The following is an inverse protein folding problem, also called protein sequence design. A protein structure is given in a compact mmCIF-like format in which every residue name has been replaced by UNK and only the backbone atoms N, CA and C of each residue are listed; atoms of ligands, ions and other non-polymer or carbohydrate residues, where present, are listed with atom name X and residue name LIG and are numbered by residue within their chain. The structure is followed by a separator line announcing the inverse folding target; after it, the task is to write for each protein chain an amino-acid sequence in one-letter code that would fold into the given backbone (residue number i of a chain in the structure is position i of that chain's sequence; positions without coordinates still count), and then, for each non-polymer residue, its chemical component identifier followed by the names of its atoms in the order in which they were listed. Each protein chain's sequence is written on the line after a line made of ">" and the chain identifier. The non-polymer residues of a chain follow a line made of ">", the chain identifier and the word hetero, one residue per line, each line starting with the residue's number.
data_IF_190848830123
#
_entry.id   IF_190848830123
#
_cell.length_a   1.000
_cell.length_b   1.000
_cell.length_c   1.000
_cell.angle_alpha   90.00
_cell.angle_beta   90.00
_cell.angle_gamma   90.00
#
_symmetry.space_group_name_H-M   'P 1'
#
loop_
_entity.id
_entity.type
_entity.pdbx_description
1 polymer ?
#
# COMPACT_ATOMS: atom_id res chain seq x y z
N UNK A 1 30.49 -25.89 -11.85
CA UNK A 1 28.96 -25.27 -12.00
C UNK A 1 28.44 -24.57 -11.41
N UNK A 2 27.82 -24.47 -10.27
CA UNK A 2 27.38 -23.98 -9.14
C UNK A 2 27.57 -22.23 -9.57
N UNK A 3 29.08 -22.05 -9.17
CA UNK A 3 29.56 -21.03 -9.51
C UNK A 3 29.48 -19.73 -10.36
N UNK A 4 28.99 -20.11 -11.62
CA UNK A 4 28.07 -19.82 -13.09
C UNK A 4 27.32 -19.11 -13.16
N UNK A 5 25.98 -20.02 -12.34
CA UNK A 5 25.40 -19.66 -11.90
C UNK A 5 24.62 -18.76 -11.05
N UNK A 6 25.29 -18.87 -9.89
CA UNK A 6 25.37 -17.78 -8.85
C UNK A 6 25.98 -16.14 -9.59
N UNK A 7 27.05 -16.20 -10.38
CA UNK A 7 27.63 -15.12 -11.39
C UNK A 7 26.22 -14.35 -12.19
N UNK A 8 25.70 -15.22 -12.71
CA UNK A 8 24.62 -15.27 -13.65
C UNK A 8 23.18 -14.44 -12.62
N UNK A 9 23.02 -15.21 -11.57
CA UNK A 9 22.02 -14.48 -10.78
C UNK A 9 22.30 -13.12 -10.19
N UNK A 10 23.43 -13.25 -9.83
CA UNK A 10 23.97 -11.60 -9.19
C UNK A 10 23.66 -10.39 -10.22
N UNK A 11 24.46 -10.63 -11.66
CA UNK A 11 24.51 -10.02 -12.30
C UNK A 11 22.76 -9.38 -12.72
N UNK A 12 22.12 -10.34 -12.88
CA UNK A 12 20.39 -10.17 -13.02
C UNK A 12 20.04 -9.45 -12.02
N UNK A 13 20.28 -9.68 -10.63
CA UNK A 13 19.82 -8.78 -9.73
C UNK A 13 20.53 -7.35 -9.59
N UNK A 14 21.50 -7.00 -9.97
CA UNK A 14 21.97 -6.23 -10.54
C UNK A 14 21.67 -4.95 -11.05
N UNK A 15 21.22 -5.39 -12.42
CA UNK A 15 20.63 -5.02 -13.35
C UNK A 15 19.19 -4.79 -13.09
N UNK A 16 18.64 -5.81 -12.22
CA UNK A 16 16.78 -5.34 -12.00
C UNK A 16 17.12 -4.04 -11.05
N UNK A 17 18.08 -4.28 -9.50
CA UNK A 17 18.38 -2.91 -8.80
C UNK A 17 18.70 -1.40 -9.73
N UNK A 18 19.23 -1.50 -10.45
CA UNK A 18 19.66 -0.31 -11.84
C UNK A 18 18.21 0.20 -12.45
N UNK A 19 17.50 -0.74 -13.38
CA UNK A 19 16.24 -0.81 -13.56
C UNK A 19 15.34 -0.17 -12.43
N UNK A 20 14.95 -0.64 -11.56
CA UNK A 20 14.17 0.14 -10.54
C UNK A 20 14.18 1.63 -9.92
N UNK A 21 15.83 1.77 -9.92
CA UNK A 21 16.36 2.50 -9.23
C UNK A 21 16.61 4.03 -10.47
N UNK A 22 16.23 3.87 -11.66
CA UNK A 22 16.76 4.48 -12.63
C UNK A 22 14.80 4.97 -12.62
N UNK A 23 13.99 4.18 -12.65
CA UNK A 23 12.71 4.06 -12.62
C UNK A 23 12.05 5.04 -11.59
N UNK A 24 12.97 5.18 -10.59
CA UNK A 24 12.54 5.73 -9.55
C UNK A 24 12.75 7.59 -9.27
N UNK A 25 13.92 7.51 -10.07
CA UNK A 25 14.77 8.69 -10.13
C UNK A 25 13.83 9.20 -11.29
N UNK A 26 13.28 8.49 -12.36
CA UNK A 26 12.70 8.70 -13.52
C UNK A 26 10.80 9.51 -12.56
N UNK A 27 10.46 9.01 -11.73
CA UNK A 27 9.14 9.15 -11.40
C UNK A 27 9.20 10.35 -10.49
N UNK A 28 10.35 10.51 -9.77
CA UNK A 28 10.76 11.39 -8.68
C UNK A 28 10.63 12.78 -9.31
N UNK A 29 11.58 12.84 -10.73
CA UNK A 29 11.94 13.87 -11.76
C UNK A 29 10.53 14.63 -12.32
N UNK A 30 9.40 13.81 -12.69
CA UNK A 30 8.40 13.91 -13.28
C UNK A 30 7.48 14.44 -12.19
N UNK A 31 7.09 14.24 -11.06
CA UNK A 31 6.28 14.53 -10.22
C UNK A 31 6.59 15.31 -9.20
N UNK A 32 7.93 15.48 -9.24
CA UNK A 32 8.42 16.60 -8.53
C UNK A 32 7.96 18.15 -8.88
N UNK A 33 7.57 18.84 -7.27
CA UNK A 33 7.35 19.97 -7.47
C UNK A 33 7.91 21.25 -6.87
N UNK A 34 8.72 22.17 -7.21
CA UNK A 34 9.40 23.34 -6.61
C UNK A 34 9.01 24.16 -5.95
N UNK A 35 9.36 24.31 -4.66
CA UNK A 35 8.73 25.03 -3.90
C UNK A 35 7.58 24.36 -2.39
N UNK A 36 7.70 22.92 -2.70
CA UNK A 36 6.58 22.27 -2.27
C UNK A 36 7.28 20.64 -1.44
N UNK A 37 8.03 21.33 -0.63
CA UNK A 37 9.00 20.49 0.10
C UNK A 37 7.80 19.34 0.70
N UNK A 38 7.08 19.29 1.53
CA UNK A 38 6.05 18.42 1.74
C UNK A 38 5.62 17.75 0.72
N UNK A 39 5.06 18.02 -0.41
CA UNK A 39 4.54 16.99 -1.43
C UNK A 39 5.55 16.24 -1.48
N UNK A 40 7.23 17.00 -2.17
CA UNK A 40 8.36 16.20 -2.44
C UNK A 40 8.58 14.89 -1.46
N UNK A 41 8.43 15.43 -0.27
CA UNK A 41 9.01 14.42 0.88
C UNK A 41 7.90 12.88 0.71
N UNK A 42 6.51 13.59 0.80
CA UNK A 42 5.56 12.58 0.59
C UNK A 42 5.89 11.70 -1.08
N UNK A 43 6.13 12.02 -1.53
CA UNK A 43 6.60 11.42 -2.88
C UNK A 43 8.07 9.95 -2.70
N UNK A 44 8.89 10.87 -1.88
CA UNK A 44 9.78 10.23 -1.52
C UNK A 44 9.73 9.21 -0.34
N UNK A 45 8.74 9.27 0.31
CA UNK A 45 8.44 8.38 1.33
C UNK A 45 7.09 7.13 0.17
N UNK A 46 6.82 7.88 -0.39
CA UNK A 46 6.11 6.43 -1.15
C UNK A 46 7.20 5.65 -2.57
N UNK A 47 8.70 6.36 -2.89
CA UNK A 47 9.83 5.48 -3.66
C UNK A 47 9.90 4.37 -2.24
N UNK A 48 10.50 5.13 -1.46
CA UNK A 48 10.84 4.35 -0.03
C UNK A 48 9.64 2.71 0.26
N UNK A 49 8.50 2.90 0.35
CA UNK A 49 7.98 2.45 0.78
C UNK A 49 7.31 1.41 -0.44
N UNK A 50 7.62 1.72 -1.40
CA UNK A 50 7.68 0.85 -2.81
C UNK A 50 8.98 -0.85 -2.78
N UNK A 51 9.99 0.22 -2.73
CA UNK A 51 11.12 -0.46 -1.88
C UNK A 51 10.91 -1.68 -0.65
N UNK A 52 10.81 -0.93 0.23
CA UNK A 52 10.61 -2.04 1.45
C UNK A 52 9.44 -2.76 1.38
N UNK A 53 8.00 -2.93 0.58
CA UNK A 53 7.47 -4.17 0.52
C UNK A 53 6.99 -4.70 -0.88
N UNK A 54 8.48 -4.30 -1.30
CA UNK A 54 8.68 -4.75 -2.47
C UNK A 54 7.71 -4.85 -3.76
N UNK A 55 6.73 -3.56 -3.27
CA UNK A 55 5.78 -2.99 -5.08
C UNK A 55 6.44 -2.57 -5.81
N UNK A 56 6.19 -2.90 -7.25
CA UNK A 56 6.76 -2.36 -8.46
C UNK A 56 5.59 -1.22 -8.37
N UNK A 57 6.40 -0.26 -9.01
CA UNK A 57 5.87 1.10 -9.68
C UNK A 57 5.99 0.89 -11.48
N UNK A 58 5.14 1.00 -12.15
CA UNK A 58 4.83 1.07 -13.71
C UNK A 58 4.37 2.29 -14.19
N UNK A 59 5.34 2.99 -14.45
CA UNK A 59 4.88 4.16 -15.45
C UNK A 59 4.31 4.11 -17.07
N UNK A 60 2.95 3.45 -16.72
CA UNK A 60 2.60 3.32 -17.91
C UNK A 60 2.84 4.37 -18.83
N UNK A 61 2.84 4.37 -20.39
CA UNK A 61 2.63 5.64 -21.46
C UNK A 61 1.12 5.48 -21.31
N UNK A 62 0.52 5.76 -20.54
CA UNK A 62 -1.33 5.44 -20.61
C UNK A 62 -1.47 7.00 -21.19
N UNK A 63 -2.68 7.07 -22.11
CA UNK A 63 -2.91 8.33 -22.66
C UNK A 63 -2.83 9.59 -21.67
N UNK A 64 -2.05 10.67 -22.14
CA UNK A 64 -2.01 11.73 -21.70
C UNK A 64 -3.37 12.14 -22.08
N UNK A 65 -4.43 12.15 -21.02
CA UNK A 65 -5.08 13.78 -20.84
C UNK A 65 -4.69 14.72 -20.39
N UNK A 66 -5.26 15.71 -21.23
CA UNK A 66 -4.78 16.92 -20.83
C UNK A 66 -4.86 17.49 -19.04
N UNK A 67 -3.60 17.61 -19.16
CA UNK A 67 -3.18 17.76 -17.48
C UNK A 67 -2.78 16.79 -16.65
N UNK A 68 -3.24 15.26 -16.62
CA UNK A 68 -3.06 14.44 -16.08
C UNK A 68 -1.45 13.45 -16.06
N UNK A 69 -0.82 13.15 -15.27
CA UNK A 69 -0.09 12.43 -14.91
C UNK A 69 -0.28 10.67 -14.47
N UNK A 70 -0.32 9.01 -14.89
CA UNK A 70 -0.15 7.99 -13.98
C UNK A 70 0.62 7.19 -13.89
N UNK A 71 0.44 6.40 -13.03
CA UNK A 71 1.44 5.37 -12.96
C UNK A 71 0.51 4.42 -11.83
N UNK A 72 1.00 2.87 -12.24
CA UNK A 72 0.35 2.03 -11.97
C UNK A 72 1.21 1.02 -10.83
N UNK A 73 0.52 0.50 -9.35
CA UNK A 73 1.81 0.28 -7.88
C UNK A 73 1.11 -0.99 -8.35
N UNK A 74 1.80 -2.06 -8.65
CA UNK A 74 1.13 -3.24 -8.02
C UNK A 74 1.80 -3.77 -6.75
N UNK A 75 1.24 -4.95 -5.89
CA UNK A 75 2.13 -5.06 -4.39
C UNK A 75 1.64 -6.68 -4.31
N UNK A 76 2.01 -6.92 -3.22
CA UNK A 76 1.22 -8.41 -2.54
C UNK A 76 0.81 -8.44 -1.45
N UNK A 77 -0.59 -8.62 -0.78
CA UNK A 77 -0.47 -8.83 0.67
C UNK A 77 1.04 -10.06 0.77
N UNK A 78 1.33 -9.37 2.14
CA UNK A 78 2.17 -10.14 2.50
C UNK A 78 2.61 -11.46 3.36
N UNK A 79 1.10 -11.75 3.65
CA UNK A 79 0.86 -12.93 4.09
C UNK A 79 -0.23 -13.81 3.38
N UNK A 80 -1.03 -12.91 2.58
CA UNK A 80 -1.81 -13.53 2.08
C UNK A 80 -1.64 -14.08 0.44
N UNK A 81 -0.49 -13.41 0.01
CA UNK A 81 -0.13 -13.64 -1.81
C UNK A 81 -0.87 -13.11 -2.25
N UNK A 82 -1.86 -12.03 -2.39
CA UNK A 82 -2.91 -11.64 -2.98
C UNK A 82 -2.78 -10.70 -4.12
N UNK A 83 -2.73 -10.52 -5.23
CA UNK A 83 -1.90 -9.92 -6.09
C UNK A 83 -3.16 -8.36 -6.52
N UNK A 84 -2.70 -7.27 -6.09
CA UNK A 84 -2.97 -5.63 -6.17
C UNK A 84 -2.44 -4.88 -7.06
N UNK A 85 -3.26 -3.75 -7.35
CA UNK A 85 -2.88 -2.75 -8.35
C UNK A 85 -3.33 -1.85 -7.47
N UNK A 86 -2.87 -1.15 -7.96
CA UNK A 86 -3.45 0.36 -7.32
C UNK A 86 -3.26 1.61 -8.95
N UNK A 87 -3.73 1.99 -9.62
CA UNK A 87 -3.91 2.60 -10.76
C UNK A 87 -3.82 4.10 -9.83
N UNK A 88 -2.93 5.44 -10.34
CA UNK A 88 -2.71 6.89 -9.89
C UNK A 88 -2.74 7.60 -10.88
N UNK A 89 -3.90 8.76 -11.00
CA UNK A 89 -3.83 9.55 -11.84
C UNK A 89 -3.55 11.19 -10.87
N UNK A 90 -2.46 11.34 -11.09
CA UNK A 90 -2.09 12.91 -10.70
C UNK A 90 -2.40 14.05 -11.42
N UNK A 91 -2.42 15.33 -10.97
CA UNK A 91 -2.60 16.63 -11.99
C UNK A 91 -1.58 17.49 -11.39
N UNK A 92 -0.52 17.78 -12.01
CA UNK A 92 0.53 18.37 -11.79
C UNK A 92 0.35 20.47 -11.23
N UNK A 93 -1.12 20.07 -12.20
CA UNK A 93 -1.09 21.75 -11.88
C UNK A 93 -1.65 22.30 -10.46
N UNK A 94 -2.23 20.98 -10.01
CA UNK A 94 -2.64 21.49 -8.44
C UNK A 94 -1.61 21.60 -7.73
N UNK A 95 -0.54 21.08 -7.70
CA UNK A 95 0.66 21.18 -7.22
C UNK A 95 1.62 22.04 -6.77
N UNK A 96 1.76 22.86 -8.46
CA UNK A 96 2.09 24.36 -8.64
C UNK A 96 1.07 25.64 -8.51
N UNK A 97 0.31 25.07 -7.77
CA UNK A 97 -0.71 26.70 -7.49
C UNK A 97 -0.28 26.13 -6.27
N UNK A 98 -0.59 25.55 -5.40
CA UNK A 98 -0.35 25.36 -4.30
C UNK A 98 1.15 25.99 -3.91
N UNK A 99 2.02 25.25 -4.29
CA UNK A 99 3.48 26.00 -4.11
C UNK A 99 3.64 27.12 -4.05
N UNK A 100 3.10 28.38 -4.83
CA UNK A 100 3.35 29.40 -4.71
C UNK A 100 2.99 30.34 -3.45
N UNK A 101 1.95 29.43 -2.81
CA UNK A 101 1.79 29.89 -1.20
C UNK A 101 1.90 29.24 -0.05
N UNK A 102 2.20 28.01 -0.43
CA UNK A 102 2.14 26.91 0.75
C UNK A 102 3.70 26.93 2.07
N UNK A 103 4.56 27.87 1.69
CA UNK A 103 5.52 27.88 2.82
C UNK A 103 4.81 29.41 3.14
N UNK A 104 3.63 30.28 2.91
CA UNK A 104 2.83 31.53 3.94
C UNK A 104 2.43 30.57 4.72
N UNK A 105 1.76 29.92 4.23
CA UNK A 105 0.45 28.73 5.41
C UNK A 105 1.37 28.41 6.27
N UNK A 106 2.44 27.39 5.97
CA UNK A 106 2.88 26.90 6.93
C UNK A 106 4.03 27.67 7.89
N UNK A 107 4.21 28.78 7.67
CA UNK A 107 5.10 29.78 8.68
C UNK A 107 3.68 30.27 9.76
N UNK A 108 2.40 30.62 8.93
CA UNK A 108 1.68 31.38 9.74
C UNK A 108 0.84 29.93 10.63
N UNK A 109 0.95 28.53 10.03
CA UNK A 109 0.89 27.82 11.28
C UNK A 109 1.60 27.38 12.34
N UNK A 110 2.70 27.83 11.84
CA UNK A 110 4.21 27.85 13.09
C UNK A 110 4.39 28.93 13.73
N UNK A 111 3.50 30.00 13.27
CA UNK A 111 3.17 31.01 14.10
C UNK A 111 1.85 31.02 14.99
N UNK A 112 1.17 30.48 14.52
CA UNK A 112 -0.18 29.95 15.56
C UNK A 112 0.36 29.25 16.87
N UNK A 113 -0.11 29.93 17.85
CA UNK A 113 -0.14 28.81 19.11
C UNK A 113 -0.91 27.86 19.61
N UNK A 114 -2.37 28.20 18.60
CA UNK A 114 -3.29 27.45 18.51
C UNK A 114 -3.56 26.11 17.58
N UNK A 115 -3.39 24.97 18.90
CA UNK A 115 -3.74 23.60 17.47
C UNK A 115 -5.10 23.65 17.12
N UNK A 116 -6.27 24.23 17.86
CA UNK A 116 -7.44 24.32 17.24
C UNK A 116 -7.43 25.09 15.94
N UNK A 117 -6.59 26.48 15.64
CA UNK A 117 -6.71 26.78 14.55
C UNK A 117 -5.79 26.59 13.43
N UNK A 118 -5.24 25.74 13.78
CA UNK A 118 -3.78 24.71 12.34
C UNK A 118 -5.10 23.73 12.16
N UNK A 119 -5.44 23.15 12.72
CA UNK A 119 -6.58 21.88 12.81
C UNK A 119 -7.67 22.13 11.69
N UNK A 120 -8.08 23.44 11.61
CA UNK A 120 -9.27 24.12 10.78
C UNK A 120 -8.90 24.51 9.57
N UNK A 121 -7.50 25.66 9.75
CA UNK A 121 -6.63 26.62 8.49
C UNK A 121 -6.83 25.65 7.51
N UNK A 122 -5.89 24.53 7.63
CA UNK A 122 -4.88 23.50 7.01
C UNK A 122 -5.84 22.93 6.27
N UNK A 123 -6.83 21.83 6.64
CA UNK A 123 -8.18 21.34 5.71
C UNK A 123 -8.93 22.21 4.86
N UNK A 124 -9.30 23.49 5.30
CA UNK A 124 -10.20 24.48 4.62
C UNK A 124 -9.58 25.30 3.46
N UNK A 125 -8.05 25.13 3.58
CA UNK A 125 -7.26 25.81 2.21
C UNK A 125 -6.89 24.26 1.46
N UNK A 126 -6.41 23.22 2.06
CA UNK A 126 -6.25 22.44 1.06
C UNK A 126 -7.40 21.70 0.08
N UNK A 127 -9.37 21.60 0.78
CA UNK A 127 -9.80 21.04 0.37
C UNK A 127 -10.20 21.84 -1.40
N UNK A 128 -9.81 22.61 -1.92
CA UNK A 128 -9.85 22.66 -3.23
C UNK A 128 -9.04 21.70 -3.99
N UNK A 129 -8.27 21.26 -3.71
CA UNK A 129 -7.17 20.76 -4.39
C UNK A 129 -7.12 18.87 -3.72
N UNK A 130 -8.36 18.20 -3.70
CA UNK A 130 -8.85 17.15 -3.20
C UNK A 130 -8.70 16.18 -3.83
N UNK A 131 -8.77 16.89 -5.46
CA UNK A 131 -8.84 16.14 -6.51
C UNK A 131 -7.31 15.88 -7.66
N UNK A 132 -6.35 16.23 -6.54
CA UNK A 132 -4.55 16.19 -7.20
C UNK A 132 -4.71 14.67 -7.63
N UNK A 133 -4.88 13.43 -6.67
CA UNK A 133 -4.68 12.89 -7.12
C UNK A 133 -6.24 12.14 -7.11
N UNK A 134 -6.38 10.69 -7.62
CA UNK A 134 -7.33 9.82 -7.38
C UNK A 134 -6.85 8.36 -8.02
N UNK A 135 -7.42 7.35 -6.89
CA UNK A 135 -6.69 6.18 -7.27
C UNK A 135 -7.69 5.19 -7.44
N UNK A 136 -7.67 4.33 -7.89
CA UNK A 136 -8.18 2.96 -8.61
C UNK A 136 -7.50 1.64 -8.12
N UNK A 137 -8.12 1.36 -7.08
CA UNK A 137 -7.34 0.03 -6.24
C UNK A 137 -8.30 -1.24 -6.59
N UNK A 138 -7.66 -2.16 -7.33
CA UNK A 138 -8.10 -3.57 -7.85
C UNK A 138 -7.33 -4.72 -7.29
N UNK A 139 -7.73 -6.00 -6.61
CA UNK A 139 -6.97 -6.94 -7.04
C UNK A 139 -7.12 -7.97 -8.10
N UNK A 140 -6.29 -9.12 -8.17
CA UNK A 140 -6.28 -9.46 -9.30
C UNK A 140 -6.90 -11.11 -9.00
N UNK A 141 -8.12 -11.46 -10.40
CA UNK A 141 -9.02 -12.55 -10.15
C UNK A 141 -8.10 -13.49 -10.83
N UNK A 142 -7.26 -14.24 -10.35
CA UNK A 142 -6.72 -15.96 -11.27
C UNK A 142 -8.05 -16.49 -12.25
N UNK A 143 -8.95 -16.42 -11.53
CA UNK A 143 -10.20 -17.71 -12.65
C UNK A 143 -10.52 -16.73 -13.28
N UNK A 144 -10.52 -15.24 -13.59
CA UNK A 144 -10.79 -14.61 -14.49
C UNK A 144 -10.42 -14.11 -15.14
N UNK A 145 -8.96 -14.07 -14.63
CA UNK A 145 -8.03 -13.77 -15.43
C UNK A 145 -7.80 -12.11 -15.69
N UNK A 146 -8.45 -11.45 -14.59
CA UNK A 146 -8.81 -10.27 -14.73
C UNK A 146 -8.62 -9.18 -13.53
N UNK A 147 -8.69 -7.83 -13.50
CA UNK A 147 -8.41 -7.03 -12.50
C UNK A 147 -10.43 -7.12 -12.16
N UNK A 148 -10.35 -7.27 -10.57
CA UNK A 148 -11.69 -6.48 -9.74
C UNK A 148 -11.50 -5.62 -9.39
N UNK A 149 -11.89 -4.46 -9.21
CA UNK A 149 -12.21 -2.96 -7.76
C UNK A 149 -12.32 -3.54 -6.83
N UNK A 150 -11.26 -2.94 -5.70
CA UNK A 150 -11.51 -3.16 -4.35
C UNK A 150 -12.24 -0.93 -3.97
N UNK A 151 -13.17 -0.99 -3.21
CA UNK A 151 -13.64 0.46 -2.68
C UNK A 151 -12.80 0.50 -1.71
N UNK A 152 -11.05 0.95 -1.41
CA UNK A 152 -10.67 1.21 -0.31
C UNK A 152 -10.03 3.20 -0.79
N UNK A 153 -10.73 3.44 -0.16
CA UNK A 153 -10.34 4.76 -0.69
C UNK A 153 -10.03 6.07 0.84
N UNK A 154 -9.17 6.24 0.76
CA UNK A 154 -8.60 7.40 2.12
C UNK A 154 -9.47 7.72 2.65
N UNK A 155 -9.68 7.81 3.53
CA UNK A 155 -10.67 8.52 4.48
C UNK A 155 -10.81 10.33 4.13
N UNK A 156 -12.03 10.73 3.54
CA UNK A 156 -12.19 12.28 2.90
C UNK A 156 -13.04 13.01 4.01
N UNK A 157 -12.88 12.36 5.54
CA UNK A 157 -13.92 13.33 5.85
C UNK A 157 -13.08 14.74 6.61
N UNK A 158 -14.38 15.55 6.60
CA UNK A 158 -13.76 17.30 7.01
C UNK A 158 -13.30 17.21 8.18
N UNK A 159 -13.35 16.35 9.21
CA UNK A 159 -12.50 16.58 10.55
C UNK A 159 -11.24 16.00 10.89
N UNK A 160 -10.35 15.18 9.77
CA UNK A 160 -9.00 14.75 9.90
C UNK A 160 -8.43 15.61 9.66
N UNK A 161 -6.82 15.27 9.86
CA UNK A 161 -6.26 16.46 9.11
C UNK A 161 -5.41 16.40 8.16
N UNK A 162 -5.40 17.23 7.21
CA UNK A 162 -5.06 17.18 5.59
C UNK A 162 -3.72 16.64 5.77
N UNK A 163 -3.53 15.76 4.54
CA UNK A 163 -2.09 14.96 4.66
C UNK A 163 -1.92 15.06 3.24
N UNK A 164 -0.98 14.78 3.00
CA UNK A 164 -0.35 15.12 1.36
C UNK A 164 -1.02 13.50 0.70
N UNK A 165 -1.05 14.18 -1.13
CA UNK A 165 -1.82 12.91 -1.50
C UNK A 165 -0.87 12.01 -2.30
N UNK A 166 0.42 11.72 -1.85
CA UNK A 166 1.05 10.47 -1.65
C UNK A 166 1.13 9.71 -0.37
N UNK A 167 1.04 10.98 0.51
CA UNK A 167 0.81 10.00 2.23
C UNK A 167 -0.69 8.71 2.26
N UNK A 168 -1.48 9.50 1.45
CA UNK A 168 -2.86 8.62 1.32
C UNK A 168 -2.12 7.08 0.49
N UNK A 169 -1.47 7.62 -1.21
CA UNK A 169 -1.05 6.14 -1.09
C UNK A 169 0.03 4.85 -0.63
N UNK A 170 0.57 5.97 0.10
CA UNK A 170 1.34 4.68 1.33
C UNK A 170 0.51 4.53 2.21
N UNK A 171 -0.26 4.97 2.96
CA UNK A 171 -1.12 4.39 3.90
C UNK A 171 -2.15 2.90 3.38
N UNK A 172 -2.64 3.40 2.27
CA UNK A 172 -3.39 2.45 0.61
C UNK A 172 -2.25 1.17 0.94
N UNK A 173 -1.11 1.53 0.30
CA UNK A 173 -0.01 0.50 0.10
C UNK A 173 -0.26 -0.34 1.00
N UNK A 174 0.00 0.30 2.42
CA UNK A 174 0.18 -0.71 3.77
C UNK A 174 -1.12 -1.41 4.24
N UNK A 175 -2.32 -0.82 4.16
CA UNK A 175 -3.59 -1.20 4.21
C UNK A 175 -3.56 -2.51 2.77
N UNK A 176 -3.13 -2.85 1.96
CA UNK A 176 -3.05 -3.88 0.84
C UNK A 176 -2.06 -4.59 1.45
N UNK A 177 -1.14 -4.32 1.77
CA UNK A 177 0.02 -4.95 2.30
C UNK A 177 -0.11 -6.11 3.57
N UNK A 178 -0.50 -5.22 4.55
CA UNK A 178 -1.04 -6.36 5.54
C UNK A 178 -2.69 -6.14 5.53
N UNK A 179 -2.96 -7.22 4.60
CA UNK A 179 -4.50 -7.40 4.36
C UNK A 179 -5.22 -8.11 5.26
N UNK A 180 -4.65 -8.90 5.31
CA UNK A 180 -5.16 -9.86 6.11
C UNK A 180 -5.51 -9.11 7.58
N UNK A 181 -5.13 -8.22 8.45
CA UNK A 181 -5.48 -7.83 9.57
C UNK A 181 -6.69 -6.39 9.04
N UNK A 182 -5.90 -5.76 7.66
CA UNK A 182 -6.60 -5.00 7.39
C UNK A 182 -8.16 -4.97 7.44
N UNK A 183 -8.59 -6.27 6.79
CA UNK A 183 -10.16 -6.50 6.37
C UNK A 183 -10.49 -6.98 7.99
N UNK A 184 -9.83 -6.89 8.68
CA UNK A 184 -10.85 -7.45 9.93
C UNK A 184 -11.38 -6.10 10.39
N UNK A 185 -11.01 -4.93 10.12
CA UNK A 185 -11.28 -3.20 10.32
C UNK A 185 -13.13 -3.40 10.17
N UNK A 186 -13.56 -2.41 10.82
CA UNK A 186 -15.26 -2.22 10.67
C UNK A 186 -15.61 -2.00 9.42
N UNK A 187 -14.51 -1.38 9.08
CA UNK A 187 -14.60 -0.01 7.87
C UNK A 187 -14.49 -0.98 6.40
N UNK A 188 -13.47 -1.47 6.38
CA UNK A 188 -12.87 -2.22 5.08
C UNK A 188 -13.70 -3.22 4.71
N UNK A 189 -14.92 -3.32 4.50
CA UNK A 189 -15.95 -4.04 3.72
C UNK A 189 -15.45 -4.61 2.65
N UNK A 190 -15.29 -3.72 1.40
CA UNK A 190 -14.88 -4.11 0.08
C UNK A 190 -13.58 -4.68 0.06
N UNK A 191 -12.62 -4.38 0.91
CA UNK A 191 -11.31 -5.21 1.09
C UNK A 191 -11.36 -6.58 1.79
N UNK A 192 -12.43 -7.19 2.61
CA UNK A 192 -12.65 -8.18 3.77
C UNK A 192 -13.25 -9.09 2.58
N UNK A 193 -14.36 -8.45 1.44
CA UNK A 193 -15.01 -9.43 0.03
C UNK A 193 -14.21 -9.80 -0.78
N UNK A 194 -12.99 -8.85 -0.99
CA UNK A 194 -11.60 -8.97 -1.59
C UNK A 194 -11.03 -10.20 -1.21
N UNK A 195 -10.66 -10.09 -0.28
CA UNK A 195 -9.47 -11.31 0.55
C UNK A 195 -10.58 -12.40 0.99
N UNK A 196 -11.69 -12.81 1.16
CA UNK A 196 -12.47 -13.58 1.20
C UNK A 196 -12.59 -14.62 0.09
N UNK A 197 -12.38 -13.75 -1.26
CA UNK A 197 -12.46 -14.75 -2.19
C UNK A 197 -10.68 -14.94 -2.89
N UNK A 198 -10.11 -14.05 -2.54
CA UNK A 198 -9.00 -14.34 -3.24
C UNK A 198 -7.83 -15.04 -2.45
N UNK A 199 -7.87 -14.89 -1.12
CA UNK A 199 -7.04 -15.60 -0.52
C UNK A 199 -6.91 -16.91 0.01
N UNK A 200 -8.26 -17.51 -0.61
CA UNK A 200 -8.54 -19.31 -0.51
C UNK A 200 -7.53 -19.70 -1.56
N UNK A 201 -7.61 -18.67 -3.47
CA UNK A 201 -7.21 -18.94 -3.85
C UNK A 201 -5.83 -18.76 -4.34
N UNK A 202 -5.37 -17.77 -3.75
CA UNK A 202 -3.63 -17.63 -3.56
C UNK A 202 -2.82 -18.77 -2.84
N UNK A 203 -3.51 -19.16 -2.00
CA UNK A 203 -3.11 -20.65 -1.11
C UNK A 203 -3.27 -21.56 -1.96
N UNK A 204 -4.42 -21.94 -2.63
CA UNK A 204 -4.43 -23.03 -4.27
C UNK A 204 -3.36 -22.96 -5.16
N UNK A 205 -3.06 -21.78 -4.95
CA UNK A 205 -1.98 -21.27 -6.23
C UNK A 205 -0.76 -20.94 -5.53
N UNK A 206 -0.19 -21.52 -4.66
CA UNK A 206 1.18 -21.48 -4.17
C UNK A 206 1.54 -20.26 -3.76
N UNK A 207 0.89 -18.92 -3.97
CA UNK A 207 1.47 -17.75 -3.84
C UNK A 207 1.38 -17.32 -2.33
N UNK A 208 1.08 -18.28 -1.42
CA UNK A 208 1.22 -17.87 0.16
C UNK A 208 2.62 -18.52 0.64
N UNK A 209 3.03 -18.46 1.55
CA UNK A 209 4.21 -19.44 2.18
C UNK A 209 3.82 -20.40 2.03
N UNK A 210 4.20 -21.60 1.87
CA UNK A 210 4.34 -23.03 1.32
C UNK A 210 4.18 -23.88 2.72
N UNK A 211 4.97 -23.55 3.88
CA UNK A 211 4.46 -24.13 4.96
C UNK A 211 3.46 -23.57 5.37
N UNK A 212 2.47 -22.52 5.37
CA UNK A 212 1.00 -22.64 5.47
C UNK A 212 0.19 -23.92 5.82
N UNK A 213 0.10 -24.45 6.89
CA UNK A 213 -1.17 -25.30 7.02
C UNK A 213 -2.64 -25.06 6.86
N UNK A 214 -3.53 -25.61 6.35
CA UNK A 214 -4.99 -25.31 6.09
C UNK A 214 -5.92 -24.36 6.84
N UNK A 215 -5.45 -25.14 8.52
CA UNK A 215 -6.12 -25.28 9.76
C UNK A 215 -6.20 -23.60 9.62
N UNK A 216 -5.09 -23.06 9.32
CA UNK A 216 -4.48 -21.28 9.86
C UNK A 216 -5.41 -20.96 8.86
N UNK A 217 -5.08 -21.23 7.47
CA UNK A 217 -5.91 -20.90 6.12
C UNK A 217 -7.43 -20.75 6.71
N UNK A 218 -8.04 -21.69 6.89
CA UNK A 218 -9.55 -21.63 7.26
C UNK A 218 -9.68 -21.00 8.56
N UNK A 219 -8.87 -21.28 9.43
CA UNK A 219 -8.65 -20.03 11.06
C UNK A 219 -9.35 -18.55 10.40
N UNK A 220 -8.57 -17.88 9.65
CA UNK A 220 -8.43 -16.65 9.31
C UNK A 220 -9.71 -16.09 7.99
N UNK A 221 -9.86 -17.61 7.42
CA UNK A 221 -11.19 -17.79 6.51
C UNK A 221 -12.65 -17.48 7.65
N UNK A 222 -12.85 -17.86 8.48
CA UNK A 222 -13.76 -18.51 9.43
C UNK A 222 -14.03 -17.38 10.10
N UNK A 223 -12.80 -16.36 10.60
CA UNK A 223 -12.70 -14.93 11.49
C UNK A 223 -13.41 -13.89 10.44
N UNK A 224 -12.65 -13.93 9.26
CA UNK A 224 -13.49 -12.66 8.31
C UNK A 224 -14.92 -12.87 7.80
N UNK A 225 -15.31 -14.35 7.92
CA UNK A 225 -16.71 -14.04 7.84
C UNK A 225 -17.44 -13.77 8.68
N UNK A 226 -17.12 -14.46 10.14
CA UNK A 226 -17.90 -14.02 10.86
C UNK A 226 -17.91 -12.20 11.00
N UNK A 227 -17.04 -11.81 10.98
CA UNK A 227 -16.88 -10.08 10.56
C UNK A 227 -17.70 -10.22 9.45
N UNK A 228 -17.85 -10.44 8.36
CA UNK A 228 -18.35 -10.03 7.31
C UNK A 228 -19.97 -9.99 7.38
N UNK A 229 -20.43 -11.38 8.49
CA UNK A 229 -21.50 -11.41 9.09
C UNK A 229 -22.43 -11.18 9.99
N UNK A 230 -21.30 -9.96 10.23
CA UNK A 230 -21.65 -8.97 11.82
C UNK A 230 -22.46 -8.05 11.54
N UNK A 231 -24.03 -7.71 12.19
CA UNK A 231 -24.80 -7.07 12.06
C UNK A 231 -25.41 -5.72 12.19
N UNK A 232 -23.87 -5.18 13.17
CA UNK A 232 -23.92 -3.77 13.59
C UNK A 232 -22.33 -3.80 14.09
N UNK A 233 -21.84 -2.36 14.14
CA UNK A 233 -20.64 -1.80 14.19
C UNK A 233 -20.10 -1.89 15.75
N UNK A 234 -20.76 -3.04 17.34
CA UNK A 234 -19.99 -2.92 17.87
C UNK A 234 -20.16 -4.90 18.11
N UNK A 235 -21.04 -5.44 17.01
CA UNK A 235 -20.93 -6.98 17.22
C UNK A 235 -19.26 -6.94 16.27
N UNK A 236 -19.24 -5.99 15.64
CA UNK A 236 -17.93 -6.13 14.58
C UNK A 236 -16.88 -5.69 15.52
N UNK A 237 -16.63 -5.54 16.62
CA UNK A 237 -15.98 -4.65 17.50
C UNK A 237 -15.52 -5.70 18.62
N UNK A 238 -16.32 -6.19 19.07
CA UNK A 238 -16.74 -7.49 20.23
C UNK A 238 -15.99 -8.64 19.56
N UNK A 239 -16.19 -8.66 18.15
CA UNK A 239 -15.28 -10.03 17.18
C UNK A 239 -13.88 -9.73 16.83
N UNK A 240 -13.89 -8.69 16.67
CA UNK A 240 -12.71 -8.23 16.77
C UNK A 240 -11.87 -8.67 17.62
N UNK A 241 -12.32 -7.85 18.86
CA UNK A 241 -11.56 -7.67 20.18
C UNK A 241 -11.33 -9.48 20.30
N UNK A 242 -12.31 -10.72 20.50
CA UNK A 242 -12.26 -11.91 20.52
C UNK A 242 -11.31 -12.43 19.98
N UNK A 243 -11.44 -11.88 18.47
CA UNK A 243 -9.79 -12.86 17.47
C UNK A 243 -8.46 -11.87 17.87
N UNK A 244 -7.88 -10.85 18.05
CA UNK A 244 -7.45 -10.45 18.44
C UNK A 244 -5.81 -11.20 18.87
N UNK A 245 -6.33 -12.05 19.91
CA UNK A 245 -5.05 -13.07 20.20
C UNK A 245 -4.67 -13.77 18.62
N UNK A 246 -5.54 -14.30 18.55
CA UNK A 246 -5.20 -15.25 17.82
C UNK A 246 -4.99 -15.05 16.25
N UNK A 247 -5.32 -13.81 16.12
CA UNK A 247 -4.67 -12.68 14.99
C UNK A 247 -3.04 -12.71 15.13
N UNK A 248 -2.87 -12.29 16.03
CA UNK A 248 -1.59 -12.16 17.03
C UNK A 248 -0.78 -13.43 16.59
N UNK A 249 -1.01 -14.46 17.19
CA UNK A 249 -0.59 -15.80 17.11
C UNK A 249 -0.23 -16.39 15.76
N UNK A 250 -0.98 -15.87 14.89
CA UNK A 250 -0.98 -16.63 13.38
C UNK A 250 0.15 -15.65 12.92
N UNK A 251 -0.02 -14.28 13.09
CA UNK A 251 0.79 -13.36 12.62
C UNK A 251 2.52 -13.29 13.15
N UNK A 252 2.93 -13.94 14.54
CA UNK A 252 3.88 -14.14 15.37
C UNK A 252 4.69 -15.78 14.54
N UNK A 253 3.48 -16.47 14.07
CA UNK A 253 3.89 -17.90 13.20
C UNK A 253 4.15 -17.40 12.11
N UNK A 254 3.52 -16.55 11.32
CA UNK A 254 3.77 -16.03 10.25
C UNK A 254 5.46 -15.13 10.31
N UNK A 255 5.69 -14.50 10.95
CA UNK A 255 6.85 -14.01 10.60
C UNK A 255 8.23 -14.55 11.27
N UNK A 256 7.77 -15.62 12.46
CA UNK A 256 8.74 -17.29 12.31
C UNK A 256 9.14 -17.56 11.59
N UNK A 257 7.94 -18.29 10.72
CA UNK A 257 8.50 -18.87 8.95
C UNK A 257 9.68 -17.59 8.21
N UNK A 258 9.26 -17.02 8.22
CA UNK A 258 9.79 -15.85 7.13
C UNK A 258 11.34 -15.83 8.14
N UNK A 259 11.75 -15.55 8.91
CA UNK A 259 12.63 -15.28 9.56
C UNK A 259 13.50 -16.73 9.46
N UNK A 260 13.24 -17.71 9.86
CA UNK A 260 13.36 -19.09 9.17
C UNK A 260 13.94 -19.27 7.98
N UNK A 261 13.45 -18.74 6.97
CA UNK A 261 13.33 -18.82 5.43
C UNK A 261 14.54 -17.96 5.36
N UNK A 262 14.49 -17.54 5.68
CA UNK A 262 15.53 -15.97 5.50
C UNK A 262 17.05 -16.37 6.18
N UNK A 263 17.18 -16.98 7.18
CA UNK A 263 18.38 -17.46 7.77
C UNK A 263 18.80 -18.54 7.09
N UNK A 264 18.10 -19.49 6.33
CA UNK A 264 18.26 -21.13 5.64
C UNK A 264 18.71 -20.35 4.79
N UNK A 265 18.40 -19.42 3.61
CA UNK A 265 18.64 -18.70 2.64
C UNK A 265 20.01 -18.69 2.72
N UNK A 266 20.17 -17.18 3.57
CA UNK A 266 21.56 -16.50 4.04
C UNK A 266 22.34 -17.94 4.34
N UNK A 267 21.93 -18.84 4.62
CA UNK A 267 23.16 -20.01 5.65
C UNK A 267 23.67 -20.49 3.56
N UNK A 268 22.76 -21.00 2.80
CA UNK A 268 22.81 -21.40 1.74
C UNK A 268 23.54 -20.37 1.08
N UNK A 269 23.43 -19.25 1.18
CA UNK A 269 24.31 -18.20 0.49
C UNK A 269 25.80 -17.79 1.01
N UNK A 270 25.82 -18.18 2.17
CA UNK A 270 26.81 -17.68 2.89
C UNK A 270 28.39 -19.03 3.37
N UNK A 271 27.44 -20.09 2.71
CA UNK A 271 28.64 -21.22 2.68
C UNK A 271 29.13 -21.67 1.15
N UNK A 272 29.87 -20.47 0.65
CA UNK A 272 30.36 -20.58 -0.51
C UNK A 272 32.22 -20.21 0.31
#
# INVERSE_FOLDING_TARGET
>A
MKNKSEEIKMKQEIENIEKIRTKNERLFEEFHIDGAEGHNKSLNWLLETSESIGAEIDMEPGEHRYDSMGFDIRLRGRFSGVRYGIKVSYKPSFGRIISRRIGQLDEQIKASHSVDEDAILWPAMMYPFDKMIETDTRWYDQRRGDWERVCVEPSRLSHEPWVWPFDNIVSLMYALYEDLETAMLPHMNTLRKAVLASYPLSWFMSETDPRLPVEEVSMYINHLVDVDCARCEEDLEGLNANYEQEISMLREAHEARERTFDSMMLQVLGEE
#
